data_IF_174793503749
#
_entry.id   IF_174793503749
#
_cell.length_a   1.000
_cell.length_b   1.000
_cell.length_c   1.000
_cell.angle_alpha   90.00
_cell.angle_beta   90.00
_cell.angle_gamma   90.00
#
_symmetry.space_group_name_H-M   'P 1'
#
loop_
_entity.id
_entity.type
_entity.pdbx_description
1 polymer ?
#
# COMPACT_ATOMS: atom_id res chain seq x y z
N UNK A 1 -11.98 14.24 6.39
CA UNK A 1 -11.62 12.45 5.65
C UNK A 1 -10.47 12.59 5.05
N UNK A 2 -9.60 12.00 6.10
CA UNK A 2 -8.36 11.92 5.76
C UNK A 2 -7.98 10.06 5.48
N UNK A 3 -7.56 10.82 3.59
CA UNK A 3 -7.56 9.57 2.49
C UNK A 3 -5.90 9.58 2.29
N UNK A 4 -5.65 9.14 3.71
CA UNK A 4 -4.29 8.33 3.62
C UNK A 4 -5.03 6.69 3.64
N UNK A 5 -5.72 6.09 2.60
CA UNK A 5 -5.62 5.03 2.61
C UNK A 5 -4.85 4.16 1.56
N UNK A 6 -4.37 3.23 1.63
CA UNK A 6 -3.77 2.47 0.62
C UNK A 6 -4.62 1.78 -0.21
N UNK A 7 -5.39 2.77 -1.21
CA UNK A 7 -6.64 2.41 -2.02
C UNK A 7 -6.41 1.40 -2.85
N UNK A 8 -5.01 1.14 -3.39
CA UNK A 8 -4.36 0.13 -4.50
C UNK A 8 -4.38 -1.40 -4.25
N UNK A 9 -4.53 -1.25 -2.87
CA UNK A 9 -4.34 -2.29 -2.32
C UNK A 9 -5.47 -3.77 -2.16
N UNK A 10 -6.73 -3.43 -2.45
CA UNK A 10 -7.98 -4.07 -2.03
C UNK A 10 -8.31 -4.16 -3.84
N UNK A 11 -7.61 -3.06 -4.61
CA UNK A 11 -8.10 -3.14 -6.54
C UNK A 11 -7.21 -4.30 -6.48
N UNK A 12 -6.11 -4.11 -6.30
CA UNK A 12 -5.03 -5.52 -6.95
C UNK A 12 -5.30 -6.71 -6.29
N UNK A 13 -6.33 -6.92 -5.11
CA UNK A 13 -6.40 -8.34 -4.68
C UNK A 13 -7.51 -9.10 -5.14
N UNK A 14 -8.13 -8.36 -5.85
CA UNK A 14 -9.44 -8.58 -6.32
C UNK A 14 -9.36 -8.74 -7.96
N UNK A 15 -8.26 -8.20 -8.51
CA UNK A 15 -8.16 -8.22 -9.62
C UNK A 15 -6.82 -9.08 -10.20
N UNK A 16 -6.30 -9.91 -9.19
CA UNK A 16 -5.04 -10.27 -9.09
C UNK A 16 -5.49 -11.77 -10.02
N UNK A 17 -6.30 -12.54 -9.91
CA UNK A 17 -7.15 -13.88 -10.44
C UNK A 17 -7.64 -13.60 -11.82
N UNK A 18 -7.85 -12.80 -12.01
CA UNK A 18 -8.19 -12.12 -13.17
C UNK A 18 -7.66 -11.53 -14.69
N UNK A 19 -6.53 -10.93 -14.33
CA UNK A 19 -5.74 -10.51 -15.26
C UNK A 19 -4.14 -10.16 -14.39
N UNK A 20 -3.32 -10.05 -15.70
CA UNK A 20 -2.06 -9.55 -15.84
C UNK A 20 -1.30 -8.18 -14.89
N UNK A 21 -1.89 -7.87 -13.12
CA UNK A 21 -1.23 -6.57 -13.15
C UNK A 21 0.32 -5.93 -12.78
N UNK A 22 0.40 -4.59 -13.37
CA UNK A 22 1.77 -4.10 -12.68
C UNK A 22 1.79 -2.93 -12.12
N UNK A 23 1.95 -2.72 -10.97
CA UNK A 23 2.18 -2.12 -10.18
C UNK A 23 2.97 -1.01 -10.63
N UNK A 24 3.21 0.35 -11.03
CA UNK A 24 4.32 1.18 -11.65
C UNK A 24 4.36 2.33 -10.15
N UNK A 25 5.73 2.21 -10.13
CA UNK A 25 6.02 3.80 -9.13
C UNK A 25 5.38 4.91 -9.47
N UNK A 26 5.15 5.87 -8.74
CA UNK A 26 4.41 7.12 -9.61
C UNK A 26 5.78 8.58 -9.88
N UNK A 27 6.84 7.85 -9.56
CA UNK A 27 7.77 8.79 -9.98
C UNK A 27 8.00 8.50 -11.13
N UNK A 28 8.16 7.51 -11.85
CA UNK A 28 8.32 7.00 -13.28
C UNK A 28 7.09 6.94 -14.26
N UNK A 29 6.12 6.90 -13.52
CA UNK A 29 4.39 7.46 -14.15
C UNK A 29 4.24 9.24 -13.63
N UNK A 30 5.35 9.69 -14.13
CA UNK A 30 5.21 11.40 -13.43
C UNK A 30 4.09 12.27 -14.54
N UNK A 31 2.74 12.77 -13.83
CA UNK A 31 2.16 13.22 -15.28
C UNK A 31 2.29 14.54 -15.76
N UNK A 32 1.61 14.08 -16.84
CA UNK A 32 1.60 15.38 -18.23
C UNK A 32 1.96 17.14 -17.28
N UNK A 33 2.89 17.73 -17.80
CA UNK A 33 2.72 19.14 -16.77
C UNK A 33 1.68 19.76 -17.53
N UNK A 34 1.03 20.11 -16.92
CA UNK A 34 -0.65 20.96 -17.54
C UNK A 34 -2.05 20.51 -16.76
N UNK A 35 -2.96 20.55 -17.31
CA UNK A 35 -4.61 20.16 -16.77
C UNK A 35 -4.49 18.44 -17.09
N UNK A 36 -4.13 18.24 -15.62
CA UNK A 36 -4.32 17.04 -14.83
C UNK A 36 -5.80 16.22 -14.83
N UNK A 37 -6.69 15.55 -15.69
CA UNK A 37 -7.84 15.16 -15.84
C UNK A 37 -7.66 13.58 -15.86
N UNK A 38 -8.20 12.79 -15.28
CA UNK A 38 -8.34 11.37 -14.48
C UNK A 38 -8.57 10.79 -16.32
N UNK A 39 -9.20 11.49 -17.02
CA UNK A 39 -9.33 10.22 -18.19
C UNK A 39 -7.81 10.76 -18.80
N UNK A 40 -6.77 11.70 -18.84
CA UNK A 40 -6.04 12.27 -19.78
C UNK A 40 -4.69 11.10 -19.11
N UNK A 41 -4.68 11.15 -17.82
CA UNK A 41 -3.82 10.10 -17.09
C UNK A 41 -4.05 9.15 -17.11
N UNK A 42 -5.07 8.45 -17.39
CA UNK A 42 -5.31 6.96 -17.53
C UNK A 42 -4.69 6.41 -18.75
N UNK A 43 -5.26 7.56 -19.96
CA UNK A 43 -4.50 6.99 -21.54
C UNK A 43 -3.20 7.39 -21.05
N UNK A 44 -2.39 8.19 -20.96
CA UNK A 44 -1.05 8.37 -20.82
C UNK A 44 -0.29 7.22 -19.72
N UNK A 45 -0.88 6.80 -18.74
CA UNK A 45 -0.60 5.72 -18.07
C UNK A 45 -0.35 4.05 -18.78
N UNK A 46 -1.73 4.39 -19.73
CA UNK A 46 -1.84 2.79 -20.66
C UNK A 46 -0.78 3.35 -21.60
N UNK A 47 -0.46 4.47 -22.48
CA UNK A 47 0.70 4.23 -23.36
C UNK A 47 1.89 4.38 -22.83
N UNK A 48 2.11 4.85 -21.70
CA UNK A 48 3.28 4.24 -21.08
C UNK A 48 3.88 2.23 -20.48
N UNK A 49 2.57 2.07 -20.34
CA UNK A 49 2.45 0.57 -19.94
C UNK A 49 3.10 -0.24 -21.45
N UNK A 50 2.17 0.54 -22.23
CA UNK A 50 2.25 -0.32 -23.56
C UNK A 50 3.71 -0.63 -24.33
N UNK A 51 4.76 0.71 -24.11
CA UNK A 51 5.90 0.77 -24.52
C UNK A 51 6.84 0.26 -23.28
N UNK A 52 6.69 -0.35 -22.65
CA UNK A 52 7.58 -1.23 -21.38
C UNK A 52 8.55 -0.06 -20.77
N UNK A 53 8.38 1.19 -20.92
CA UNK A 53 8.42 2.62 -20.05
C UNK A 53 8.54 2.66 -18.59
N UNK A 54 7.14 1.58 -18.47
CA UNK A 54 7.12 1.47 -16.98
C UNK A 54 7.73 -0.20 -16.31
N UNK A 55 8.53 -0.13 -15.70
CA UNK A 55 9.44 -0.92 -14.98
C UNK A 55 8.08 -1.18 -13.66
N UNK A 56 7.69 -2.60 -13.75
CA UNK A 56 6.49 -3.14 -12.76
C UNK A 56 7.98 -2.97 -11.34
N UNK A 57 6.61 -2.62 -10.30
CA UNK A 57 7.35 -2.74 -9.28
C UNK A 57 6.74 -4.30 -8.58
N UNK A 58 8.10 -4.85 -8.12
CA UNK A 58 7.91 -6.18 -7.16
C UNK A 58 6.97 -5.96 -6.47
N UNK A 59 5.89 -7.26 -6.35
CA UNK A 59 4.69 -7.72 -5.67
C UNK A 59 4.81 -8.73 -4.96
N UNK A 60 5.22 -9.26 -3.99
CA UNK A 60 5.38 -10.16 -3.22
C UNK A 60 3.95 -11.65 -3.42
N UNK A 61 3.79 -12.52 -3.52
CA UNK A 61 3.18 -13.64 -4.50
C UNK A 61 1.95 -12.97 -2.73
N UNK A 62 0.79 -13.88 -2.97
CA UNK A 62 -0.23 -13.71 -2.47
C UNK A 62 -0.14 -14.11 -0.76
N UNK A 63 0.99 -15.20 -0.58
CA UNK A 63 1.19 -16.33 0.64
C UNK A 63 1.99 -15.44 1.47
N UNK A 64 2.96 -14.93 0.84
CA UNK A 64 4.23 -13.80 1.37
C UNK A 64 3.23 -12.69 2.10
N UNK A 65 2.45 -11.82 1.48
CA UNK A 65 1.75 -10.63 2.04
C UNK A 65 1.18 -11.43 3.38
N UNK A 66 0.19 -12.49 2.82
CA UNK A 66 -1.28 -12.88 4.00
C UNK A 66 0.02 -12.59 5.73
N UNK A 67 1.49 -13.36 5.17
CA UNK A 67 2.15 -14.08 6.22
C UNK A 67 2.56 -12.34 6.90
N UNK A 68 2.94 -11.24 6.05
CA UNK A 68 3.49 -10.23 6.25
C UNK A 68 1.85 -9.50 6.92
N UNK A 69 1.28 -9.68 6.87
CA UNK A 69 0.27 -8.86 7.38
C UNK A 69 -0.58 -9.32 8.36
N UNK A 70 -0.03 -10.71 8.66
CA UNK A 70 -0.15 -11.70 10.35
C UNK A 70 0.79 -10.97 11.22
N UNK A 71 2.06 -10.62 10.43
CA UNK A 71 3.34 -10.40 11.42
C UNK A 71 3.39 -8.97 12.12
N UNK A 72 2.14 -7.74 10.85
CA UNK A 72 2.04 -6.62 11.51
C UNK A 72 0.90 -6.70 12.23
N UNK A 73 0.20 -7.11 12.27
CA UNK A 73 -0.94 -7.74 13.51
C UNK A 73 -0.47 -7.96 14.75
N UNK A 74 0.15 -9.03 14.69
CA UNK A 74 1.17 -9.68 15.53
C UNK A 74 2.06 -8.15 16.40
N UNK A 75 2.40 -7.76 16.00
CA UNK A 75 3.36 -6.43 16.32
C UNK A 75 2.65 -5.86 16.79
N UNK A 76 1.66 -5.39 16.42
CA UNK A 76 0.56 -4.21 16.44
C UNK A 76 0.25 -4.57 18.02
N UNK A 77 -0.31 -6.06 18.18
CA UNK A 77 -0.92 -6.64 19.70
C UNK A 77 0.26 -6.43 20.53
N UNK A 78 1.52 -6.95 20.19
CA UNK A 78 2.71 -6.94 21.21
C UNK A 78 2.86 -5.70 21.43
N UNK A 79 3.05 -4.18 20.75
CA UNK A 79 3.11 -3.05 20.70
C UNK A 79 1.82 -2.38 22.15
N UNK A 80 0.55 -2.57 21.77
CA UNK A 80 -0.30 -2.89 22.27
C UNK A 80 -0.51 -2.87 24.16
N UNK A 81 -0.04 -4.44 24.23
CA UNK A 81 0.30 -4.89 25.92
C UNK A 81 1.16 -4.65 26.39
N UNK A 82 2.70 -3.95 25.52
CA UNK A 82 3.94 -3.19 25.97
C UNK A 82 3.37 -1.76 26.38
N UNK A 83 2.45 -1.13 25.88
CA UNK A 83 2.19 -0.18 25.77
C UNK A 83 1.26 -0.25 27.30
N UNK A 84 0.23 -0.50 27.07
CA UNK A 84 -0.77 -0.76 28.65
C UNK A 84 0.03 -0.77 30.03
N UNK A 85 1.26 -2.47 29.78
CA UNK A 85 2.07 -2.36 30.69
C UNK A 85 2.80 -1.45 31.01
N UNK A 86 3.25 -0.43 30.30
CA UNK A 86 3.82 0.42 30.69
C UNK A 86 2.71 1.64 31.59
N UNK A 87 1.78 2.14 30.90
CA UNK A 87 0.81 2.65 31.88
C UNK A 87 -0.19 2.15 32.99
N UNK A 88 0.37 1.19 33.63
CA UNK A 88 -0.05 0.70 34.31
C UNK A 88 1.15 0.93 35.55
N UNK A 89 2.32 0.76 35.17
CA UNK A 89 3.37 0.71 35.73
C UNK A 89 3.78 1.89 36.73
N UNK A 90 3.33 3.34 35.53
CA UNK A 90 3.60 4.11 35.57
C UNK A 90 2.26 4.87 37.16
N UNK A 91 0.95 4.12 36.47
CA UNK A 91 0.15 4.71 38.13
C UNK A 91 0.71 3.43 38.80
N UNK A 92 1.27 2.94 39.11
CA UNK A 92 1.36 1.72 40.30
C UNK A 92 2.53 3.26 41.15
N UNK A 93 3.60 3.50 40.59
CA UNK A 93 4.97 3.90 40.67
C UNK A 93 3.86 5.83 41.27
N UNK A 94 2.79 6.08 40.98
CA UNK A 94 2.94 6.88 41.28
C UNK A 94 2.39 7.52 42.68
N UNK A 95 2.13 6.11 43.47
CA UNK A 95 1.43 5.72 45.11
C UNK A 95 2.30 5.58 46.10
#
# INVERSE_FOLDING_TARGET
>A
MESTGKYWIPVFNVLEDSCNITLAHPKYVKAIRGKKTDKKDAKWIADLFKHDLVAGSFMPPLAIRQLRDLMRYRFKLTNFTSSEKKSVSEQLNGF
#
